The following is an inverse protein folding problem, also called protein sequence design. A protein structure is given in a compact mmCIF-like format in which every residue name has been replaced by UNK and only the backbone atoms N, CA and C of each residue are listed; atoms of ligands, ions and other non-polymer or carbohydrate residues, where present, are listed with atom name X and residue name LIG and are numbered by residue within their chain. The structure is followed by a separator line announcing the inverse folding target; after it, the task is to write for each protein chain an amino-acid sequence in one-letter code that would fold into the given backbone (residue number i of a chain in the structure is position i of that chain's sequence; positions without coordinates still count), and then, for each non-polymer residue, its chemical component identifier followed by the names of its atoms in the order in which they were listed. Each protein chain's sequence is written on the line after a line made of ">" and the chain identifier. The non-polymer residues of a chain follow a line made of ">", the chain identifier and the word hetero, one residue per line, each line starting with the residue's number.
data_IF_846398454495
#
_entry.id   IF_846398454495
#
_cell.length_a   1.000
_cell.length_b   1.000
_cell.length_c   1.000
_cell.angle_alpha   90.00
_cell.angle_beta   90.00
_cell.angle_gamma   90.00
#
_symmetry.space_group_name_H-M   'P 1'
#
loop_
_entity.id
_entity.type
_entity.pdbx_description
1 polymer ?
#
# COMPACT_ATOMS: atom_id res chain seq x y z
N UNK A 1 12.33 -11.06 66.07
CA UNK A 1 11.94 -9.54 65.48
C UNK A 1 12.56 -8.59 65.78
N UNK A 2 11.79 -7.58 64.82
CA UNK A 2 12.75 -6.14 64.83
C UNK A 2 13.68 -6.47 63.97
N UNK A 3 14.23 -6.45 62.80
CA UNK A 3 14.39 -5.17 61.99
C UNK A 3 15.46 -4.40 61.97
N UNK A 4 15.98 -4.48 60.72
CA UNK A 4 17.30 -3.95 60.60
C UNK A 4 17.19 -2.16 59.68
N UNK A 5 17.86 -1.37 60.29
CA UNK A 5 17.64 0.07 59.83
C UNK A 5 18.87 0.10 59.49
N UNK A 6 19.20 0.38 58.00
CA UNK A 6 20.34 1.21 57.59
C UNK A 6 20.90 2.43 57.10
N UNK A 7 21.92 3.13 58.23
CA UNK A 7 21.68 4.87 57.49
C UNK A 7 22.46 5.02 56.21
N UNK A 8 22.31 6.20 55.92
CA UNK A 8 22.30 6.88 54.68
C UNK A 8 24.04 6.96 54.70
N UNK A 9 24.88 6.90 53.47
CA UNK A 9 26.14 7.73 53.66
C UNK A 9 26.19 8.23 52.64
N UNK A 10 26.31 9.96 52.36
CA UNK A 10 26.58 10.74 51.37
C UNK A 10 27.89 10.97 50.92
N UNK A 11 28.12 10.45 49.96
CA UNK A 11 29.36 11.51 49.10
C UNK A 11 29.20 12.68 48.23
N UNK A 12 30.19 13.58 48.36
CA UNK A 12 30.12 14.86 47.76
C UNK A 12 31.59 14.79 46.90
N UNK A 13 31.52 15.25 45.41
CA UNK A 13 32.69 15.43 45.16
C UNK A 13 31.59 17.09 44.38
N UNK A 14 32.51 18.35 44.28
CA UNK A 14 31.56 19.58 43.60
C UNK A 14 32.23 19.94 42.56
N UNK A 15 32.18 21.29 42.26
CA UNK A 15 33.22 21.80 41.25
C UNK A 15 31.93 22.06 40.08
N UNK A 16 30.49 23.01 39.67
CA UNK A 16 30.84 24.16 39.93
C UNK A 16 31.23 24.79 38.56
N UNK A 17 30.97 25.74 37.58
CA UNK A 17 30.96 26.45 36.32
C UNK A 17 32.04 27.68 36.21
N UNK A 18 31.44 28.51 35.78
CA UNK A 18 30.18 29.04 34.66
C UNK A 18 30.29 29.21 33.51
N UNK A 19 29.26 30.07 32.62
CA UNK A 19 28.83 30.99 31.78
C UNK A 19 30.24 32.38 31.44
N UNK A 20 29.72 32.61 29.82
CA UNK A 20 28.40 32.75 29.02
C UNK A 20 28.63 33.57 27.70
N UNK A 21 28.49 33.04 26.63
CA UNK A 21 27.78 34.85 25.60
C UNK A 21 29.77 34.54 24.87
N UNK A 22 28.88 34.50 23.62
CA UNK A 22 29.09 35.58 22.38
C UNK A 22 29.49 35.46 21.32
N UNK A 23 28.53 35.13 20.08
CA UNK A 23 28.48 35.64 19.01
C UNK A 23 30.25 35.82 18.09
N UNK A 24 29.75 35.08 16.64
CA UNK A 24 29.94 35.39 15.80
C UNK A 24 30.54 34.43 14.46
N UNK A 25 30.05 34.43 13.15
CA UNK A 25 29.69 34.22 11.99
C UNK A 25 30.43 32.71 11.48
N UNK A 26 30.24 31.78 10.36
CA UNK A 26 29.80 32.02 9.07
C UNK A 26 29.16 31.33 8.94
N UNK A 27 28.19 31.68 7.74
CA UNK A 27 27.88 31.87 6.42
C UNK A 27 27.97 30.30 5.66
N UNK A 28 26.84 30.31 4.91
CA UNK A 28 25.93 29.49 3.82
C UNK A 28 27.15 28.63 2.79
N UNK A 29 26.76 27.67 2.71
CA UNK A 29 26.88 26.88 1.01
C UNK A 29 26.10 26.42 0.87
N UNK A 30 25.10 26.48 -0.04
CA UNK A 30 24.06 25.83 -0.19
C UNK A 30 24.90 24.62 -1.96
N UNK A 31 23.98 23.42 -1.65
CA UNK A 31 24.10 22.50 -2.82
C UNK A 31 22.84 22.70 -3.91
N UNK A 32 23.45 23.20 -5.06
CA UNK A 32 22.66 23.56 -6.31
C UNK A 32 23.71 22.86 -7.23
N UNK A 33 22.65 22.06 -7.57
CA UNK A 33 23.09 20.71 -9.30
C UNK A 33 22.75 21.73 -10.71
N UNK A 34 24.10 22.28 -11.14
CA UNK A 34 23.65 22.93 -12.28
C UNK A 34 24.61 22.04 -13.34
N UNK A 35 24.19 22.21 -14.75
CA UNK A 35 24.61 21.01 -15.73
C UNK A 35 25.55 21.96 -16.58
N UNK A 36 26.25 22.00 -17.56
CA UNK A 36 27.25 21.66 -18.81
C UNK A 36 28.36 21.39 -18.55
N UNK A 37 28.78 20.63 -19.57
CA UNK A 37 29.93 21.27 -20.83
C UNK A 37 31.40 21.20 -19.66
N UNK A 38 32.84 21.03 -20.72
CA UNK A 38 33.17 20.92 -21.59
C UNK A 38 34.18 19.54 -22.01
N UNK A 39 34.68 19.91 -23.22
CA UNK A 39 35.72 18.80 -24.04
C UNK A 39 36.96 19.36 -24.02
N UNK A 40 38.41 18.19 -23.69
CA UNK A 40 39.36 17.71 -23.99
C UNK A 40 40.46 17.25 -23.67
N UNK A 41 41.18 16.91 -24.22
CA UNK A 41 41.50 15.82 -25.06
C UNK A 41 42.80 14.82 -25.26
N UNK A 42 42.56 13.87 -26.45
CA UNK A 42 44.18 12.70 -26.71
C UNK A 42 44.85 12.69 -25.57
N UNK A 43 45.78 11.13 -25.86
CA UNK A 43 45.78 10.07 -26.44
C UNK A 43 46.61 9.07 -25.46
N UNK A 44 47.00 7.88 -26.34
CA UNK A 44 47.34 7.44 -27.65
C UNK A 44 47.81 5.80 -27.88
N UNK A 45 47.22 5.17 -28.61
CA UNK A 45 47.80 3.92 -28.77
C UNK A 45 47.14 3.66 -29.95
N UNK A 46 47.98 2.85 -31.28
CA UNK A 46 47.64 2.34 -32.40
C UNK A 46 48.25 0.86 -31.95
N UNK A 47 46.88 0.35 -32.55
CA UNK A 47 47.20 -0.98 -34.15
C UNK A 47 45.86 -1.46 -34.28
N UNK A 48 45.39 -1.73 -35.50
CA UNK A 48 44.46 -2.20 -36.45
C UNK A 48 44.25 -3.53 -35.81
N UNK A 49 43.05 -3.74 -35.73
CA UNK A 49 42.40 -5.40 -36.20
C UNK A 49 40.77 -4.41 -36.33
N UNK A 50 39.99 -5.15 -37.59
CA UNK A 50 39.38 -4.89 -38.39
C UNK A 50 37.84 -5.41 -37.73
N UNK A 51 36.55 -4.34 -37.43
CA UNK A 51 35.67 -4.77 -36.53
C UNK A 51 34.72 -2.64 -37.16
N UNK A 52 33.81 -3.28 -37.89
CA UNK A 52 32.92 -1.64 -38.09
C UNK A 52 32.21 -1.18 -36.82
N UNK A 53 31.98 -0.23 -36.31
CA UNK A 53 31.36 0.27 -34.97
C UNK A 53 29.72 0.89 -35.68
N UNK A 54 29.11 -0.50 -35.41
CA UNK A 54 27.56 -0.35 -35.81
C UNK A 54 27.10 0.89 -35.14
N UNK A 55 26.02 1.74 -35.57
CA UNK A 55 25.86 2.89 -34.91
C UNK A 55 24.99 2.39 -33.49
N UNK A 56 25.82 2.75 -32.78
CA UNK A 56 24.74 2.78 -31.24
C UNK A 56 24.04 3.81 -31.43
N UNK A 57 22.87 3.61 -31.78
CA UNK A 57 21.50 4.32 -31.45
C UNK A 57 20.98 4.73 -30.35
N UNK A 58 21.19 5.61 -29.79
CA UNK A 58 20.56 6.17 -28.47
C UNK A 58 19.34 5.67 -28.17
N UNK A 59 18.82 4.13 -28.54
CA UNK A 59 17.25 3.94 -27.93
C UNK A 59 17.24 4.40 -26.52
N UNK A 60 16.72 5.08 -26.01
CA UNK A 60 15.88 5.59 -24.82
C UNK A 60 14.73 4.69 -24.49
N UNK A 61 15.16 3.28 -24.58
CA UNK A 61 13.63 2.78 -24.06
C UNK A 61 13.34 2.61 -22.93
N UNK A 62 12.80 3.84 -22.50
CA UNK A 62 11.95 4.25 -21.41
C UNK A 62 11.09 3.19 -21.40
N UNK A 63 10.79 2.02 -21.42
CA UNK A 63 9.19 1.32 -21.64
C UNK A 63 8.57 1.44 -20.66
N UNK A 64 7.28 2.32 -20.94
CA UNK A 64 6.66 3.34 -20.18
C UNK A 64 5.45 1.67 -19.71
N UNK A 65 4.92 1.61 -18.47
CA UNK A 65 4.41 1.01 -17.71
C UNK A 65 3.13 1.26 -17.70
N UNK A 66 2.66 2.04 -18.55
CA UNK A 66 1.26 2.57 -19.42
C UNK A 66 1.06 1.43 -20.54
N UNK A 67 1.69 1.08 -21.40
CA UNK A 67 1.34 0.14 -22.19
C UNK A 67 1.00 -1.05 -22.09
N UNK A 68 1.36 -1.78 -20.92
CA UNK A 68 0.62 -3.50 -20.56
C UNK A 68 -0.45 -3.46 -19.72
N UNK A 69 -0.97 -2.05 -19.09
CA UNK A 69 -2.10 -1.94 -18.34
C UNK A 69 -3.05 -1.34 -19.43
N UNK A 70 -2.55 -0.74 -20.16
CA UNK A 70 -3.47 -0.12 -21.31
C UNK A 70 -3.63 -1.27 -22.37
N UNK A 71 -2.68 -2.13 -22.86
CA UNK A 71 -2.97 -3.41 -23.74
C UNK A 71 -4.41 -4.49 -22.91
N UNK A 72 -4.09 -4.77 -22.05
CA UNK A 72 -5.51 -5.33 -21.22
C UNK A 72 -6.36 -4.80 -21.54
N UNK A 73 -6.75 -4.01 -21.15
CA UNK A 73 -8.07 -3.26 -21.82
C UNK A 73 -8.14 -2.68 -23.11
N UNK A 74 -7.26 -2.25 -23.63
CA UNK A 74 -7.55 -2.03 -25.64
C UNK A 74 -8.24 -3.26 -25.46
N UNK A 75 -7.54 -4.54 -25.10
CA UNK A 75 -8.16 -6.14 -25.89
C UNK A 75 -9.25 -6.32 -25.27
N UNK A 76 -9.71 -5.69 -24.23
CA UNK A 76 -11.26 -5.82 -23.29
C UNK A 76 -12.12 -5.04 -24.30
N UNK A 77 -11.98 -4.01 -25.09
CA UNK A 77 -12.75 -3.41 -25.88
C UNK A 77 -12.97 -3.51 -27.39
N UNK A 78 -11.91 -4.65 -27.59
CA UNK A 78 -12.14 -5.15 -29.18
C UNK A 78 -12.51 -6.60 -29.55
N UNK A 79 -11.98 -7.29 -28.54
CA UNK A 79 -12.74 -8.74 -28.96
C UNK A 79 -13.60 -9.37 -27.52
N UNK A 80 -14.76 -9.46 -27.61
CA UNK A 80 -15.53 -10.16 -26.95
C UNK A 80 -15.03 -11.79 -26.51
N UNK A 81 -14.49 -11.40 -25.01
CA UNK A 81 -13.93 -12.69 -24.36
C UNK A 81 -12.58 -13.15 -24.64
N UNK A 82 -11.34 -13.35 -23.95
CA UNK A 82 -11.34 -13.41 -22.52
C UNK A 82 -10.05 -12.52 -22.55
N UNK A 83 -10.04 -11.20 -21.63
CA UNK A 83 -9.03 -10.99 -20.30
C UNK A 83 -9.34 -11.48 -19.47
N UNK A 84 -8.85 -12.79 -18.94
CA UNK A 84 -9.74 -13.14 -17.55
C UNK A 84 -9.91 -12.49 -16.26
N UNK A 85 -11.06 -12.45 -15.39
CA UNK A 85 -11.72 -11.45 -14.61
C UNK A 85 -10.47 -11.74 -13.35
N UNK A 86 -9.52 -12.50 -13.09
CA UNK A 86 -8.13 -12.49 -12.60
C UNK A 86 -7.05 -11.64 -13.12
N UNK A 87 -6.77 -11.41 -14.20
CA UNK A 87 -6.10 -10.19 -14.85
C UNK A 87 -6.57 -9.31 -14.76
N UNK A 88 -7.98 -8.83 -14.77
CA UNK A 88 -8.58 -7.48 -14.08
C UNK A 88 -7.90 -7.12 -13.13
N UNK A 89 -8.95 -7.87 -11.96
CA UNK A 89 -8.44 -7.86 -10.69
C UNK A 89 -6.92 -8.23 -10.48
N UNK A 90 -5.72 -8.49 -11.17
CA UNK A 90 -4.53 -8.13 -10.61
C UNK A 90 -4.11 -6.80 -11.15
N UNK A 91 -4.99 -5.94 -12.20
CA UNK A 91 -4.77 -4.57 -12.43
C UNK A 91 -4.91 -3.69 -11.14
N UNK A 92 -5.58 -4.41 -9.40
CA UNK A 92 -5.98 -3.82 -8.85
C UNK A 92 -5.03 -3.52 -7.77
N UNK A 93 -4.89 -2.70 -6.91
CA UNK A 93 -3.98 -2.80 -6.00
C UNK A 93 -4.39 -3.03 -4.38
N UNK A 94 -4.88 -4.51 -4.84
CA UNK A 94 -5.09 -4.52 -2.64
C UNK A 94 -3.51 -5.19 -2.27
N UNK A 95 -4.05 -4.50 -0.95
CA UNK A 95 -2.48 -4.84 -0.09
C UNK A 95 -2.82 -4.76 1.48
N UNK A 96 -2.04 -6.04 1.87
CA UNK A 96 -2.51 -5.86 3.53
C UNK A 96 -1.62 -4.70 4.05
N UNK A 97 -2.61 -4.41 4.92
CA UNK A 97 -2.49 -2.98 5.59
C UNK A 97 -2.70 -3.35 7.69
N UNK A 98 -2.19 -2.09 8.19
CA UNK A 98 -2.40 -2.51 9.53
C UNK A 98 -3.03 -1.04 10.12
N UNK A 99 -4.34 -0.77 10.62
CA UNK A 99 -4.75 0.27 11.51
C UNK A 99 -3.54 0.76 12.80
N UNK A 100 -3.35 1.83 12.78
CA UNK A 100 -1.94 2.58 13.48
C UNK A 100 -3.23 3.02 14.50
N UNK A 101 -4.12 3.28 14.23
CA UNK A 101 -4.71 4.15 14.98
C UNK A 101 -6.11 4.22 13.93
N UNK A 102 -7.51 4.36 14.67
CA UNK A 102 -8.83 4.68 14.53
C UNK A 102 -9.77 5.64 15.35
N UNK A 103 -10.52 6.43 14.70
CA UNK A 103 -11.33 7.16 15.13
C UNK A 103 -12.75 7.68 14.84
N UNK A 104 -13.62 8.02 15.38
CA UNK A 104 -14.93 8.88 15.17
C UNK A 104 -15.25 10.01 14.26
N UNK A 105 -15.30 10.39 13.05
CA UNK A 105 -15.19 11.21 12.45
C UNK A 105 -16.35 12.19 12.93
N UNK A 106 -15.48 13.44 13.08
CA UNK A 106 -15.78 14.84 13.90
C UNK A 106 -17.49 14.85 13.15
N UNK A 107 -17.51 15.43 11.98
CA UNK A 107 -18.84 15.87 11.06
C UNK A 107 -19.92 14.54 10.73
N UNK A 108 -19.19 12.94 11.31
CA UNK A 108 -19.96 12.01 10.27
C UNK A 108 -20.32 10.99 11.92
N UNK A 109 -21.30 10.64 12.13
CA UNK A 109 -21.96 9.61 13.07
C UNK A 109 -21.61 8.40 12.50
N UNK A 110 -21.55 7.78 11.65
CA UNK A 110 -21.67 6.80 10.94
C UNK A 110 -20.32 6.59 10.43
N UNK A 111 -19.40 7.48 10.53
CA UNK A 111 -17.79 7.06 9.67
C UNK A 111 -16.68 7.29 11.12
N UNK A 112 -16.10 6.28 10.59
CA UNK A 112 -14.55 6.31 11.40
C UNK A 112 -13.62 6.89 10.22
N UNK A 113 -12.38 7.33 10.68
CA UNK A 113 -11.38 7.75 10.31
C UNK A 113 -10.19 6.81 10.84
N UNK A 114 -9.61 6.16 9.66
CA UNK A 114 -8.44 5.05 10.41
C UNK A 114 -7.33 5.75 9.56
N UNK A 115 -6.17 5.57 9.81
CA UNK A 115 -4.35 5.78 9.68
C UNK A 115 -4.13 4.21 9.23
N UNK A 116 -3.45 3.90 8.35
CA UNK A 116 -3.46 2.61 8.10
C UNK A 116 -1.93 2.47 7.37
N UNK A 117 -1.22 1.28 7.57
CA UNK A 117 -0.21 1.19 7.35
C UNK A 117 -0.16 0.46 6.23
N UNK A 118 0.26 1.00 5.26
CA UNK A 118 0.33 -0.25 3.66
C UNK A 118 1.37 -0.25 2.90
N UNK A 119 2.66 -0.45 3.87
CA UNK A 119 3.87 -0.48 3.63
C UNK A 119 4.69 0.86 2.65
N UNK A 120 3.46 2.01 3.21
CA UNK A 120 4.76 3.15 2.38
C UNK A 120 5.25 4.12 3.48
N UNK A 121 5.70 5.04 3.27
CA UNK A 121 6.12 5.77 3.86
C UNK A 121 5.79 6.80 5.12
N UNK A 122 4.44 7.16 4.38
CA UNK A 122 3.59 7.56 5.29
C UNK A 122 1.85 6.38 5.11
N UNK A 123 1.46 6.75 6.31
CA UNK A 123 0.33 5.81 6.88
C UNK A 123 -0.87 6.46 5.79
N UNK A 124 -1.90 5.90 5.36
CA UNK A 124 -3.04 6.38 4.67
C UNK A 124 -3.59 6.65 5.22
N UNK A 125 -4.78 8.04 5.48
CA UNK A 125 -5.79 7.95 5.66
C UNK A 125 -6.91 7.61 4.99
N UNK A 126 -7.59 6.42 5.74
CA UNK A 126 -9.15 6.14 5.05
C UNK A 126 -9.83 7.05 5.93
N UNK A 127 -11.47 6.83 5.35
CA UNK A 127 -12.36 6.57 6.38
C UNK A 127 -13.60 5.09 6.01
N UNK A 128 -13.84 4.47 6.92
CA UNK A 128 -14.64 3.50 6.34
C UNK A 128 -16.25 3.73 7.21
N UNK A 129 -16.93 2.77 6.84
CA UNK A 129 -18.74 3.15 7.30
C UNK A 129 -18.58 2.40 8.52
N UNK A 130 -17.80 2.35 9.33
CA UNK A 130 -17.64 0.80 10.17
C UNK A 130 -18.96 0.61 11.38
N UNK A 131 -18.73 2.17 11.66
CA UNK A 131 -19.71 2.33 12.85
C UNK A 131 -20.71 1.75 13.37
N UNK A 132 -21.50 1.42 12.77
CA UNK A 132 -22.89 0.17 13.09
C UNK A 132 -22.53 -1.01 13.22
N UNK A 133 -21.30 -1.54 13.01
CA UNK A 133 -21.31 -2.74 12.82
C UNK A 133 -19.82 -3.06 13.55
N UNK A 134 -19.07 -2.43 13.65
CA UNK A 134 -17.26 -2.66 14.73
C UNK A 134 -17.43 -1.74 15.52
N UNK A 135 -17.14 -2.50 16.94
CA UNK A 135 -16.37 -1.20 17.75
C UNK A 135 -15.53 -0.63 17.39
N UNK A 136 -15.41 0.13 18.34
CA UNK A 136 -14.29 1.45 17.55
C UNK A 136 -12.62 0.50 18.31
N UNK A 137 -12.66 -0.09 19.90
CA UNK A 137 -12.07 -0.97 20.47
C UNK A 137 -11.20 -2.42 19.72
N UNK A 138 -12.54 -2.54 18.97
CA UNK A 138 -11.42 -4.18 17.68
C UNK A 138 -11.01 -3.30 16.59
N UNK A 139 -11.43 -2.15 16.35
CA UNK A 139 -10.21 -1.42 14.87
C UNK A 139 -8.90 -1.08 15.11
N UNK A 140 -8.45 -0.64 16.74
CA UNK A 140 -7.01 -0.67 16.88
C UNK A 140 -6.20 -2.01 16.38
N UNK A 141 -4.82 -1.25 16.02
CA UNK A 141 -3.96 -2.46 15.81
C UNK A 141 -4.58 -3.29 15.04
N UNK A 142 -5.39 -3.32 14.39
CA UNK A 142 -5.98 -4.55 13.24
C UNK A 142 -5.66 -5.10 11.91
N UNK A 143 -5.34 -5.81 11.73
CA UNK A 143 -4.50 -6.51 10.16
C UNK A 143 -5.85 -6.36 9.33
N UNK A 144 -5.89 -5.52 7.95
CA UNK A 144 -7.58 -5.52 7.46
C UNK A 144 -6.59 -5.38 5.86
N UNK A 145 -7.28 -5.80 4.79
CA UNK A 145 -7.15 -5.57 3.40
C UNK A 145 -7.59 -4.44 3.05
N UNK A 146 -6.53 -3.83 1.74
CA UNK A 146 -6.81 -2.52 1.60
C UNK A 146 -6.75 -2.58 -0.07
N UNK A 147 -7.62 -1.47 -0.76
CA UNK A 147 -7.55 -1.24 -2.09
C UNK A 147 -6.93 0.48 -2.01
N UNK A 148 -5.51 -0.06 -2.81
CA UNK A 148 -4.68 1.58 -2.40
C UNK A 148 -4.84 2.23 -3.60
N UNK A 149 -5.12 1.73 -4.96
CA UNK A 149 -5.16 2.55 -5.78
C UNK A 149 -6.75 2.75 -6.52
N UNK A 150 -7.59 3.26 -5.62
CA UNK A 150 -8.76 4.09 -5.66
C UNK A 150 -8.36 5.60 -5.76
N UNK A 151 -9.10 6.83 -6.70
CA UNK A 151 -9.14 7.77 -6.90
C UNK A 151 -9.57 8.50 -5.45
N UNK A 152 -8.58 9.03 -4.74
CA UNK A 152 -9.29 9.25 -3.31
C UNK A 152 -10.59 10.19 -3.45
N UNK A 153 -11.27 9.77 -1.99
CA UNK A 153 -12.45 10.46 -2.39
C UNK A 153 -12.70 11.38 -0.65
N UNK A 154 -12.86 12.53 -0.55
CA UNK A 154 -13.73 13.62 0.40
C UNK A 154 -14.83 13.18 0.59
N UNK A 155 -14.92 12.48 1.68
CA UNK A 155 -15.93 12.36 2.96
C UNK A 155 -16.08 13.26 4.07
N UNK A 156 -17.21 14.42 3.57
CA UNK A 156 -17.08 15.49 4.51
C UNK A 156 -15.97 15.77 5.32
N UNK A 157 -15.27 16.76 4.52
CA UNK A 157 -13.88 16.95 4.67
C UNK A 157 -12.72 15.75 4.65
N UNK A 158 -12.84 14.96 5.20
CA UNK A 158 -11.60 13.97 5.28
C UNK A 158 -11.58 13.42 3.72
N UNK A 159 -10.05 13.41 3.46
CA UNK A 159 -9.85 12.76 2.29
C UNK A 159 -9.33 10.97 2.59
N UNK A 160 -10.14 10.50 1.97
CA UNK A 160 -10.00 8.71 2.13
C UNK A 160 -9.08 8.63 1.08
N UNK A 161 -7.99 8.08 1.19
CA UNK A 161 -6.92 7.54 0.12
C UNK A 161 -6.91 6.13 -0.03
N UNK A 162 -8.29 5.15 0.47
CA UNK A 162 -8.01 4.03 0.34
C UNK A 162 -9.39 3.31 0.21
N UNK A 163 -9.65 2.11 0.53
CA UNK A 163 -10.63 1.56 0.82
C UNK A 163 -10.62 -0.06 2.06
N UNK A 164 -10.98 -0.44 2.75
CA UNK A 164 -11.04 -1.32 3.70
C UNK A 164 -12.12 -2.25 2.77
N UNK A 165 -11.69 -3.62 2.39
CA UNK A 165 -12.60 -4.77 1.91
C UNK A 165 -13.15 -5.19 3.08
N UNK A 166 -14.29 -5.36 3.06
CA UNK A 166 -15.63 -6.05 4.15
C UNK A 166 -16.04 -6.70 3.01
N UNK A 167 -16.55 -8.11 4.01
CA UNK A 167 -17.21 -8.97 3.62
C UNK A 167 -19.17 -8.35 4.16
N UNK A 168 -19.67 -8.49 3.69
CA UNK A 168 -20.87 -7.81 3.69
C UNK A 168 -22.57 -8.96 3.34
N UNK A 169 -23.51 -9.06 4.25
CA UNK A 169 -24.27 -10.35 3.70
C UNK A 169 -25.44 -9.17 2.76
N UNK A 170 -25.84 -10.95 2.05
CA UNK A 170 -26.95 -10.16 1.11
C UNK A 170 -27.90 -9.35 1.36
N UNK A 171 -28.11 -8.84 2.51
CA UNK A 171 -29.13 -7.67 3.13
C UNK A 171 -28.29 -6.54 3.61
N UNK A 172 -26.93 -6.70 3.82
CA UNK A 172 -26.02 -5.77 4.28
C UNK A 172 -26.49 -4.89 5.94
N UNK A 173 -27.41 -6.32 6.71
CA UNK A 173 -27.49 -6.48 7.98
C UNK A 173 -26.04 -6.37 8.54
N UNK A 174 -24.92 -7.29 8.27
CA UNK A 174 -23.81 -7.44 8.79
C UNK A 174 -22.80 -7.41 8.18
N UNK A 175 -21.81 -6.37 8.08
CA UNK A 175 -20.63 -6.67 7.75
C UNK A 175 -19.42 -6.71 8.46
N UNK A 176 -18.01 -7.50 8.27
CA UNK A 176 -17.53 -8.23 8.68
C UNK A 176 -16.00 -7.36 7.90
N UNK A 177 -14.67 -7.01 8.34
CA UNK A 177 -13.61 -6.80 7.83
C UNK A 177 -12.75 -8.59 6.77
N UNK A 178 -12.35 -8.40 6.00
CA UNK A 178 -11.03 -9.31 5.71
C UNK A 178 -10.06 -9.13 6.73
N UNK A 179 -9.78 -10.72 7.00
CA UNK A 179 -8.56 -10.61 7.48
C UNK A 179 -7.24 -10.98 6.68
N UNK A 180 -6.13 -10.82 6.52
CA UNK A 180 -5.06 -11.47 6.30
C UNK A 180 -4.76 -12.64 7.55
N UNK A 181 -4.07 -13.75 7.19
CA UNK A 181 -3.88 -14.57 7.72
C UNK A 181 -2.07 -14.12 8.84
N UNK A 182 -2.44 -14.99 10.38
CA UNK A 182 -1.46 -14.39 10.96
C UNK A 182 0.17 -14.09 10.74
N UNK A 183 0.90 -12.77 10.55
CA UNK A 183 2.06 -12.72 10.25
C UNK A 183 2.29 -12.09 9.33
N UNK A 184 1.26 -11.94 7.96
CA UNK A 184 1.59 -10.90 7.11
C UNK A 184 2.08 -9.94 7.29
N UNK A 185 2.57 -9.42 6.24
CA UNK A 185 3.47 -8.16 6.50
C UNK A 185 2.64 -7.28 5.53
N UNK A 186 2.41 -6.10 6.33
CA UNK A 186 1.86 -5.00 6.22
C UNK A 186 2.50 -4.00 4.81
N UNK A 187 1.66 -3.75 4.13
CA UNK A 187 1.80 -3.31 2.49
C UNK A 187 2.23 -4.76 1.30
N UNK A 188 2.41 -5.54 1.79
CA UNK A 188 2.21 -7.05 0.87
C UNK A 188 0.85 -7.01 0.30
N UNK A 189 1.39 -7.11 -1.27
CA UNK A 189 0.55 -7.30 -2.14
C UNK A 189 -0.08 -8.28 -2.47
N UNK A 190 -1.64 -8.03 -2.54
CA UNK A 190 -2.43 -9.90 -2.60
C UNK A 190 -2.34 -10.15 -4.19
N UNK A 191 -2.74 -11.29 -4.43
CA UNK A 191 -2.80 -11.76 -5.51
C UNK A 191 -4.24 -12.79 -5.56
N UNK A 192 -4.42 -13.91 -6.61
CA UNK A 192 -5.52 -14.42 -6.50
C UNK A 192 -5.63 -15.96 -7.54
N UNK A 193 -5.51 -16.91 -6.42
CA UNK A 193 -5.13 -18.13 -7.50
C UNK A 193 -4.45 -19.04 -7.00
N UNK A 194 -3.36 -19.46 -7.69
CA UNK A 194 -2.31 -20.62 -6.62
C UNK A 194 -0.68 -20.32 -6.11
N UNK A 195 -0.26 -20.75 -5.10
CA UNK A 195 1.25 -19.82 -4.76
C UNK A 195 1.67 -19.28 -5.43
N UNK A 196 1.89 -20.75 -6.31
CA UNK A 196 3.02 -20.33 -7.68
C UNK A 196 2.92 -19.25 -8.55
N UNK A 197 1.66 -18.49 -8.67
CA UNK A 197 1.50 -17.60 -9.27
C UNK A 197 1.72 -15.96 -8.25
N UNK A 198 2.06 -16.03 -7.51
CA UNK A 198 3.15 -14.75 -6.98
C UNK A 198 4.09 -14.12 -7.62
N UNK A 199 4.77 -14.82 -8.72
CA UNK A 199 5.14 -13.78 -9.92
C UNK A 199 3.99 -13.30 -11.09
N UNK A 200 3.05 -13.48 -11.17
CA UNK A 200 2.71 -12.97 -12.26
C UNK A 200 1.99 -11.62 -12.31
N UNK A 201 3.14 -10.79 -12.09
CA UNK A 201 2.71 -9.30 -11.69
C UNK A 201 2.66 -8.36 -13.35
N UNK A 202 1.30 -8.44 -13.17
CA UNK A 202 0.67 -7.23 -13.48
C UNK A 202 0.64 -6.06 -12.68
N UNK A 203 1.21 -5.00 -13.59
CA UNK A 203 1.73 -3.80 -12.64
C UNK A 203 0.32 -3.47 -12.47
N UNK A 204 0.36 -2.62 -11.22
CA UNK A 204 -0.85 -1.92 -10.41
C UNK A 204 -1.24 -0.77 -11.60
N UNK A 205 -2.98 -0.78 -11.52
CA UNK A 205 -3.58 0.35 -12.62
C UNK A 205 -3.09 1.37 -12.12
N UNK A 206 -2.86 2.57 -12.78
CA UNK A 206 -2.66 4.15 -12.01
C UNK A 206 -4.50 4.45 -11.99
N UNK A 207 -4.79 5.25 -10.33
CA UNK A 207 -6.32 5.66 -9.94
C UNK A 207 -6.90 5.87 -11.23
N UNK A 208 -6.40 6.84 -12.57
CA UNK A 208 -6.59 7.28 -13.22
C UNK A 208 -7.24 6.16 -14.42
N UNK A 209 -6.81 5.22 -14.58
CA UNK A 209 -6.91 4.17 -15.27
C UNK A 209 -7.73 3.45 -14.55
N UNK A 210 -8.21 3.25 -13.39
CA UNK A 210 -9.43 2.02 -12.31
C UNK A 210 -10.80 3.26 -12.51
N UNK A 211 -10.23 4.06 -12.10
CA UNK A 211 -11.46 5.16 -12.49
C UNK A 211 -12.31 5.06 -13.85
N UNK A 212 -11.45 5.65 -14.85
CA UNK A 212 -11.87 5.09 -16.26
C UNK A 212 -12.55 4.13 -16.40
N UNK A 213 -12.49 2.81 -16.37
CA UNK A 213 -12.33 2.21 -17.14
C UNK A 213 -13.35 1.15 -15.78
N UNK A 214 -13.77 2.05 -14.78
CA UNK A 214 -14.74 0.98 -13.94
C UNK A 214 -14.14 -0.13 -13.30
N UNK A 215 -12.90 -0.27 -13.20
CA UNK A 215 -12.20 -1.58 -12.68
C UNK A 215 -12.83 -2.04 -11.37
N UNK A 216 -13.28 -1.78 -10.55
CA UNK A 216 -13.73 -2.31 -9.71
C UNK A 216 -14.78 -2.87 -9.30
N UNK A 217 -16.07 -2.08 -10.33
CA UNK A 217 -17.08 -2.05 -10.76
C UNK A 217 -17.54 -3.37 -11.51
N UNK A 218 -16.33 -3.97 -11.68
CA UNK A 218 -16.09 -4.65 -13.11
C UNK A 218 -15.80 -6.25 -12.42
N UNK A 219 -15.14 -6.12 -11.24
CA UNK A 219 -14.20 -7.13 -10.45
C UNK A 219 -15.10 -7.22 -9.25
N UNK A 220 -16.06 -6.40 -8.72
CA UNK A 220 -16.32 -6.44 -7.02
C UNK A 220 -17.46 -7.53 -7.48
N UNK A 221 -18.38 -7.80 -8.48
CA UNK A 221 -19.56 -8.96 -8.43
C UNK A 221 -18.72 -10.13 -8.24
N UNK A 222 -17.59 -10.67 -8.76
CA UNK A 222 -16.84 -11.58 -8.84
C UNK A 222 -16.45 -12.10 -7.47
N UNK A 223 -16.19 -11.18 -6.60
CA UNK A 223 -15.57 -11.03 -5.25
C UNK A 223 -16.01 -11.06 -4.25
N UNK A 224 -16.34 -12.66 -3.58
CA UNK A 224 -17.33 -13.44 -2.23
C UNK A 224 -16.66 -13.97 -1.45
N UNK A 225 -17.35 -14.38 -0.28
CA UNK A 225 -16.50 -15.35 0.45
C UNK A 225 -17.24 -16.43 0.21
N UNK A 226 -16.62 -17.58 0.57
CA UNK A 226 -16.54 -19.31 -0.11
C UNK A 226 -17.60 -19.61 1.01
N UNK A 227 -17.96 -20.99 1.18
CA UNK A 227 -18.24 -21.67 2.80
C UNK A 227 -17.65 -21.83 3.92
N UNK A 228 -16.04 -21.80 3.73
CA UNK A 228 -15.04 -21.91 4.41
C UNK A 228 -14.74 -19.98 5.11
N UNK A 229 -15.25 -19.77 4.63
CA UNK A 229 -14.69 -17.81 5.11
C UNK A 229 -14.08 -17.19 4.42
N UNK A 230 -12.79 -17.96 3.34
CA UNK A 230 -12.30 -17.52 2.73
C UNK A 230 -12.79 -16.49 1.52
N UNK A 231 -11.86 -15.38 1.28
CA UNK A 231 -12.05 -14.40 0.42
C UNK A 231 -11.59 -15.07 -0.96
N UNK A 232 -12.57 -15.26 -2.01
CA UNK A 232 -12.37 -15.85 -3.56
C UNK A 232 -12.57 -14.47 -4.31
N UNK A 233 -12.37 -14.59 -5.93
CA UNK A 233 -12.42 -14.23 -6.58
C UNK A 233 -13.02 -15.31 -7.83
N UNK A 234 -14.02 -15.24 -8.00
CA UNK A 234 -14.45 -16.27 -8.93
C UNK A 234 -14.20 -17.50 -8.61
N UNK A 235 -14.13 -17.88 -7.54
CA UNK A 235 -13.43 -19.07 -7.29
C UNK A 235 -12.41 -19.46 -6.84
N UNK A 236 -11.20 -18.43 -7.03
CA UNK A 236 -9.73 -18.37 -7.32
C UNK A 236 -9.58 -17.64 -5.51
N UNK A 237 -8.73 -18.20 -4.77
CA UNK A 237 -8.56 -17.65 -3.23
C UNK A 237 -7.56 -16.29 -3.84
N UNK A 238 -8.23 -15.13 -2.44
CA UNK A 238 -7.40 -14.11 -2.27
C UNK A 238 -5.91 -14.84 -1.16
N UNK A 239 -4.93 -14.52 -1.53
CA UNK A 239 -3.94 -14.91 -0.90
C UNK A 239 -2.36 -13.65 -0.63
N UNK A 240 -1.80 -14.12 0.63
CA UNK A 240 -0.90 -13.07 0.64
C UNK A 240 0.56 -14.48 0.95
N UNK A 241 1.93 -14.17 1.09
CA UNK A 241 2.93 -15.45 1.48
C UNK A 241 2.59 -16.23 2.58
N UNK A 242 2.05 -15.62 3.39
CA UNK A 242 1.71 -16.76 4.96
C UNK A 242 0.41 -17.60 4.74
N UNK A 243 -0.67 -17.27 3.69
CA UNK A 243 -2.19 -17.89 3.57
C UNK A 243 -2.94 -17.52 3.19
N UNK A 244 -4.26 -17.67 3.55
CA UNK A 244 -5.23 -17.40 2.66
C UNK A 244 -6.21 -15.91 3.50
N UNK A 245 -7.01 -15.11 2.82
CA UNK A 245 -7.81 -14.01 3.12
C UNK A 245 -9.15 -14.12 3.87
N UNK A 246 -9.23 -14.28 4.89
CA UNK A 246 -10.34 -14.55 5.53
C UNK A 246 -11.26 -13.44 6.19
N UNK A 247 -13.52 -13.83 6.49
CA UNK A 247 -13.90 -13.01 7.27
C UNK A 247 -14.04 -13.79 8.27
N UNK A 248 -14.63 -13.20 9.61
CA UNK A 248 -14.95 -13.71 10.96
C UNK A 248 -15.93 -15.00 10.73
N UNK A 249 -17.19 -14.69 9.69
CA UNK A 249 -18.15 -15.78 9.88
C UNK A 249 -18.76 -15.58 8.56
N UNK A 250 -19.00 -14.45 7.86
CA UNK A 250 -19.54 -14.25 6.82
C UNK A 250 -19.33 -15.45 5.69
N UNK A 251 -20.31 -16.28 5.27
CA UNK A 251 -20.32 -17.59 4.30
C UNK A 251 -20.71 -17.17 3.17
N UNK A 252 -20.34 -17.46 1.59
CA UNK A 252 -21.02 -16.98 0.27
C UNK A 252 -21.99 -15.30 0.56
N UNK A 253 -20.80 -14.59 0.95
CA UNK A 253 -21.46 -12.90 1.20
C UNK A 253 -20.52 -12.12 0.03
N UNK A 254 -20.95 -11.06 -0.18
CA UNK A 254 -20.15 -10.07 -1.35
C UNK A 254 -18.98 -9.24 -0.73
N UNK A 255 -18.13 -9.51 -1.20
CA UNK A 255 -16.70 -8.16 -0.79
C UNK A 255 -17.30 -7.08 -1.18
N UNK A 256 -17.30 -5.65 -0.47
CA UNK A 256 -17.49 -4.45 -0.76
C UNK A 256 -16.19 -3.74 -0.33
#
# INVERSE_FOLDING_TARGET
>A
MASIVAPSHRCQIAGEGPTSDLIQMWVLYPWRWDNSSVLRLRSSFSSRHQFEPILAVANNASIKSDDKVSSIFDTLDSAGLEASIKDVAASLDIRVGRILRAWRHSEADSLYVEEVDVGELEPRTICSGLVNYIPLDELQEMEVIVLVNLKPRNMRGVKSNGMLLAASDARHEKVELLFPPEGSVSGERIWFGLEEENGNAILAATPNQVHKKKIWEVVQPHLKTNSSCIAVLDGLPMRTSTGLVKCRSLQNANIS
#
